data_IF_241347448436
#
_entry.id   IF_241347448436
#
_cell.length_a   1.000
_cell.length_b   1.000
_cell.length_c   1.000
_cell.angle_alpha   90.00
_cell.angle_beta   90.00
_cell.angle_gamma   90.00
#
_symmetry.space_group_name_H-M   'P 1'
#
loop_
_entity.id
_entity.type
_entity.pdbx_description
1 polymer ?
#
# COMPACT_ATOMS: atom_id res chain seq x y z
N UNK A 1 2.39 8.24 -14.54
CA UNK A 1 3.41 9.29 -14.72
C UNK A 1 3.22 10.65 -13.69
N UNK A 2 3.61 11.22 -12.91
CA UNK A 2 3.92 11.81 -11.81
C UNK A 2 3.71 13.60 -12.74
N UNK A 3 2.54 13.97 -12.15
CA UNK A 3 1.64 15.26 -13.05
C UNK A 3 3.11 16.61 -12.79
N UNK A 4 3.83 16.54 -12.04
CA UNK A 4 4.66 17.74 -11.47
C UNK A 4 5.47 18.08 -12.55
N UNK A 5 6.30 17.91 -13.19
CA UNK A 5 7.11 17.84 -14.04
C UNK A 5 6.52 17.98 -15.94
N UNK A 6 5.02 18.30 -16.22
CA UNK A 6 4.53 18.73 -17.43
C UNK A 6 4.81 20.12 -17.80
N UNK A 7 6.04 20.23 -17.72
CA UNK A 7 6.33 21.86 -18.52
C UNK A 7 5.74 22.07 -19.99
N UNK A 8 4.57 23.17 -19.77
CA UNK A 8 3.81 23.58 -20.82
C UNK A 8 4.63 22.98 -22.48
N UNK A 9 6.11 23.65 -22.76
CA UNK A 9 6.91 23.18 -23.86
C UNK A 9 7.31 21.89 -24.40
N UNK A 10 6.96 21.11 -25.43
CA UNK A 10 6.70 19.96 -25.90
C UNK A 10 8.87 19.89 -25.93
N UNK A 11 9.32 20.95 -26.83
CA UNK A 11 10.66 21.26 -26.75
C UNK A 11 11.91 20.93 -25.51
N UNK A 12 11.14 21.21 -24.43
CA UNK A 12 12.20 21.16 -23.36
C UNK A 12 11.90 19.50 -23.20
N UNK A 13 10.94 18.90 -23.37
CA UNK A 13 10.87 17.43 -23.29
C UNK A 13 11.64 17.02 -23.69
N UNK A 14 11.83 17.54 -25.51
CA UNK A 14 12.14 16.28 -26.18
C UNK A 14 14.01 16.03 -26.09
N UNK A 15 14.59 17.45 -25.07
CA UNK A 15 15.42 17.77 -24.69
C UNK A 15 16.28 16.81 -23.91
N UNK A 16 15.06 16.89 -22.66
CA UNK A 16 15.54 15.93 -21.11
C UNK A 16 15.37 14.75 -21.70
N UNK A 17 14.40 13.85 -22.38
CA UNK A 17 14.03 12.56 -22.72
C UNK A 17 15.71 12.12 -22.66
N UNK A 18 16.25 11.96 -23.51
CA UNK A 18 17.50 11.41 -23.53
C UNK A 18 17.98 11.24 -22.03
N UNK A 19 17.67 11.96 -21.19
CA UNK A 19 18.76 12.35 -20.43
C UNK A 19 17.80 11.54 -19.36
N UNK A 20 16.12 11.47 -19.29
CA UNK A 20 15.45 11.37 -18.02
C UNK A 20 15.91 9.61 -17.16
N UNK A 21 16.60 9.11 -18.27
CA UNK A 21 17.08 7.66 -17.50
C UNK A 21 18.46 7.83 -17.10
N UNK A 22 19.53 8.96 -17.07
CA UNK A 22 20.33 9.10 -16.37
C UNK A 22 20.79 9.70 -15.34
N UNK A 23 19.08 10.71 -15.30
CA UNK A 23 19.05 11.53 -13.98
C UNK A 23 17.72 10.77 -13.33
N UNK A 24 17.09 10.16 -13.72
CA UNK A 24 15.52 9.56 -12.85
C UNK A 24 15.55 8.17 -13.23
N UNK A 25 16.38 7.16 -13.23
CA UNK A 25 16.39 5.31 -13.49
C UNK A 25 15.27 5.14 -12.98
N UNK A 26 14.42 5.55 -13.02
CA UNK A 26 13.07 4.60 -12.09
C UNK A 26 11.93 4.98 -12.82
N UNK A 27 11.78 6.51 -13.78
CA UNK A 27 10.65 7.18 -13.92
C UNK A 27 10.16 6.14 -15.09
N UNK A 28 10.20 4.94 -15.68
CA UNK A 28 9.17 3.78 -16.32
C UNK A 28 8.53 2.91 -15.17
N UNK A 29 7.55 2.70 -14.99
CA UNK A 29 6.68 1.88 -14.61
C UNK A 29 7.15 0.75 -15.04
N UNK A 30 8.00 0.43 -13.77
CA UNK A 30 8.71 -1.64 -13.93
C UNK A 30 7.45 -2.55 -14.80
N UNK A 31 6.10 -2.36 -14.73
CA UNK A 31 5.26 -2.79 -15.43
C UNK A 31 4.87 -1.81 -16.65
N UNK A 32 6.05 -2.77 -17.29
CA UNK A 32 5.89 -1.79 -18.99
C UNK A 32 4.31 -2.04 -19.52
N UNK A 33 3.72 -1.44 -19.87
CA UNK A 33 2.08 -1.59 -20.28
C UNK A 33 2.29 -1.93 -21.34
N UNK A 34 3.18 -3.57 -21.58
CA UNK A 34 3.05 -4.49 -22.49
C UNK A 34 1.50 -4.97 -22.85
N UNK A 35 0.84 -4.57 -24.09
CA UNK A 35 -0.19 -5.29 -23.96
C UNK A 35 -0.56 -6.77 -23.61
N UNK A 36 -1.64 -7.03 -23.50
CA UNK A 36 -1.49 -8.89 -23.32
C UNK A 36 -0.65 -9.36 -24.40
N UNK A 37 -1.36 -9.34 -26.19
CA UNK A 37 -1.06 -9.67 -27.43
C UNK A 37 0.77 -8.97 -27.53
N UNK A 38 1.05 -8.03 -27.15
CA UNK A 38 2.59 -7.60 -27.22
C UNK A 38 3.71 -8.65 -26.35
N UNK A 39 3.08 -8.65 -25.09
CA UNK A 39 3.98 -9.71 -24.33
C UNK A 39 4.01 -11.34 -24.52
N UNK A 40 2.92 -11.56 -24.92
CA UNK A 40 2.70 -12.97 -25.77
C UNK A 40 3.70 -12.91 -27.13
N UNK A 41 4.07 -12.11 -27.77
CA UNK A 41 4.89 -11.90 -28.82
C UNK A 41 6.18 -11.84 -28.50
N UNK A 42 6.43 -10.70 -27.02
CA UNK A 42 7.84 -10.39 -26.86
C UNK A 42 8.84 -11.68 -26.06
N UNK A 43 8.08 -12.23 -25.44
CA UNK A 43 8.16 -13.26 -24.20
C UNK A 43 8.85 -12.43 -23.30
N UNK A 44 8.47 -11.03 -22.61
CA UNK A 44 8.56 -10.63 -21.84
C UNK A 44 8.01 -10.67 -20.49
N UNK A 45 8.81 -10.86 -19.52
CA UNK A 45 8.75 -11.14 -17.95
C UNK A 45 8.22 -10.40 -17.51
N UNK A 46 7.35 -9.75 -17.27
CA UNK A 46 6.99 -8.63 -16.40
C UNK A 46 7.78 -8.98 -14.79
N UNK A 47 8.33 -8.00 -14.43
CA UNK A 47 9.22 -8.22 -13.11
C UNK A 47 8.62 -7.19 -12.48
N UNK A 48 8.43 -7.76 -11.22
CA UNK A 48 7.58 -6.66 -10.26
C UNK A 48 9.23 -5.83 -9.46
N UNK A 49 8.82 -4.44 -8.97
CA UNK A 49 10.38 -4.09 -8.35
C UNK A 49 10.13 -4.49 -6.92
N UNK A 50 9.67 -4.81 -6.29
CA UNK A 50 9.72 -5.22 -4.54
C UNK A 50 9.21 -6.68 -4.81
N UNK A 51 9.81 -7.18 -3.39
CA UNK A 51 9.07 -8.49 -3.48
C UNK A 51 8.23 -8.69 -2.13
N UNK A 52 8.28 -7.41 -1.62
CA UNK A 52 7.17 -7.06 -0.39
C UNK A 52 6.77 -4.97 -0.43
N UNK A 53 5.17 -5.07 -0.42
CA UNK A 53 5.01 -3.61 -0.31
C UNK A 53 3.62 -2.98 0.36
N UNK A 54 4.01 -1.85 0.53
CA UNK A 54 2.71 -1.20 1.35
C UNK A 54 2.07 -0.39 0.03
N UNK A 55 0.78 -0.70 0.03
CA UNK A 55 0.45 -0.04 -0.85
C UNK A 55 -1.20 0.42 -0.76
N UNK A 56 -1.90 1.07 -1.66
CA UNK A 56 -3.23 1.33 -1.05
C UNK A 56 -4.22 1.20 -2.37
N UNK A 57 -5.49 0.55 -2.20
CA UNK A 57 -6.30 0.05 -2.98
C UNK A 57 -7.34 1.08 -3.54
N UNK A 58 -6.98 1.25 -4.70
CA UNK A 58 -7.26 1.75 -6.16
C UNK A 58 -8.85 1.49 -6.84
N UNK A 59 -9.57 2.10 -7.35
CA UNK A 59 -11.02 1.66 -8.36
C UNK A 59 -10.55 1.49 -9.50
N UNK A 60 -10.99 0.98 -10.25
CA UNK A 60 -10.96 0.82 -11.55
C UNK A 60 -11.82 1.38 -11.85
N UNK A 61 -11.74 2.72 -12.37
CA UNK A 61 -13.18 3.79 -12.60
C UNK A 61 -14.01 3.72 -10.88
N UNK A 62 -15.47 3.56 -11.26
CA UNK A 62 -16.28 3.27 -10.30
C UNK A 62 -15.75 2.30 -9.31
N UNK A 63 -15.95 1.01 -10.38
CA UNK A 63 -15.80 -0.35 -9.44
C UNK A 63 -14.33 -0.99 -8.73
N UNK A 64 -14.50 -1.32 -7.61
CA UNK A 64 -13.25 -1.84 -7.05
C UNK A 64 -13.08 -2.88 -7.94
N UNK A 65 -13.21 -3.67 -8.32
CA UNK A 65 -12.56 -4.65 -8.80
C UNK A 65 -12.80 -4.56 -10.77
N UNK A 66 -11.84 -5.19 -11.60
CA UNK A 66 -12.33 -5.28 -12.66
C UNK A 66 -13.09 -6.50 -13.37
N UNK A 67 -13.33 -6.31 -14.63
CA UNK A 67 -13.39 -7.29 -15.05
C UNK A 67 -13.25 -9.08 -14.39
N UNK A 68 -12.40 -9.29 -13.87
CA UNK A 68 -11.97 -10.24 -13.05
C UNK A 68 -12.38 -10.36 -11.47
N UNK A 69 -12.63 -10.87 -11.35
CA UNK A 69 -13.59 -10.94 -9.37
C UNK A 69 -12.38 -11.41 -8.85
N UNK A 70 -11.32 -11.62 -8.68
CA UNK A 70 -10.34 -11.69 -7.89
C UNK A 70 -9.53 -11.04 -8.27
N UNK A 71 -9.36 -9.74 -8.50
CA UNK A 71 -8.13 -9.25 -9.53
C UNK A 71 -8.29 -7.28 -8.40
N UNK A 72 -7.40 -6.83 -7.90
CA UNK A 72 -7.74 -5.62 -7.18
C UNK A 72 -6.93 -4.83 -7.63
N UNK A 73 -6.70 -3.67 -7.55
CA UNK A 73 -5.55 -2.58 -8.07
C UNK A 73 -5.29 -1.73 -6.72
N UNK A 74 -3.82 -1.96 -6.74
CA UNK A 74 -2.98 -1.32 -5.77
C UNK A 74 -2.03 -0.54 -6.10
N UNK A 75 -2.15 0.91 -5.53
CA UNK A 75 -1.23 1.97 -5.87
C UNK A 75 -0.22 1.56 -4.71
N UNK A 76 1.42 1.49 -5.30
CA UNK A 76 2.58 1.08 -4.60
C UNK A 76 3.14 2.67 -4.83
N UNK A 77 3.40 3.07 -3.52
CA UNK A 77 4.37 4.42 -3.54
C UNK A 77 6.51 4.02 -3.64
N UNK A 78 6.60 4.35 -4.29
CA UNK A 78 8.15 4.54 -4.36
C UNK A 78 8.74 5.89 -4.09
N UNK A 79 9.77 5.75 -2.84
CA UNK A 79 11.11 6.84 -3.05
C UNK A 79 11.69 7.16 -3.82
N UNK A 80 11.96 8.04 -4.96
CA UNK A 80 13.03 8.14 -5.94
C UNK A 80 14.03 9.40 -5.34
N UNK A 81 15.30 9.02 -5.64
CA UNK A 81 16.22 10.35 -5.26
C UNK A 81 15.86 11.09 -7.08
N UNK A 82 15.86 12.25 -6.65
CA UNK A 82 16.37 13.22 -7.80
C UNK A 82 17.27 13.66 -7.85
N UNK A 83 18.79 13.08 -8.42
CA UNK A 83 20.06 13.55 -8.44
C UNK A 83 20.18 14.91 -8.87
N UNK A 84 19.31 15.88 -9.51
CA UNK A 84 19.75 17.26 -9.33
C UNK A 84 19.86 17.90 -8.50
N UNK A 85 18.38 17.67 -7.95
CA UNK A 85 18.20 18.48 -6.55
C UNK A 85 18.31 17.76 -5.35
N UNK A 86 18.72 16.50 -5.37
CA UNK A 86 19.30 15.35 -4.45
C UNK A 86 18.33 15.81 -3.27
N UNK A 87 16.90 15.54 -3.93
CA UNK A 87 15.74 15.09 -2.81
C UNK A 87 14.99 14.37 -3.28
N UNK A 88 14.19 13.21 -2.70
CA UNK A 88 13.32 12.39 -2.52
C UNK A 88 11.99 12.53 -3.20
N UNK A 89 11.57 11.85 -4.01
CA UNK A 89 10.02 12.46 -4.42
C UNK A 89 9.09 11.54 -4.47
N UNK A 90 7.88 11.44 -3.99
CA UNK A 90 6.99 10.08 -3.86
C UNK A 90 6.55 9.79 -5.74
N UNK A 91 7.00 8.83 -6.44
CA UNK A 91 6.44 8.31 -7.51
C UNK A 91 5.56 7.06 -7.13
N UNK A 92 4.68 7.13 -7.84
CA UNK A 92 3.55 6.20 -7.41
C UNK A 92 2.83 5.45 -8.67
N UNK A 93 2.98 3.97 -8.69
CA UNK A 93 2.63 3.10 -9.45
C UNK A 93 1.43 2.48 -9.46
N UNK A 94 0.96 2.03 -10.66
CA UNK A 94 -0.33 0.84 -9.82
C UNK A 94 -0.42 -0.33 -10.53
N UNK A 95 -0.41 -1.50 -9.73
CA UNK A 95 -0.01 -2.96 -9.80
C UNK A 95 -1.59 -3.82 -9.44
N UNK A 96 -1.52 -4.88 -10.50
CA UNK A 96 -2.74 -5.72 -9.88
C UNK A 96 -2.08 -6.76 -9.05
N UNK A 97 -2.82 -6.99 -8.01
CA UNK A 97 -2.95 -7.97 -6.93
C UNK A 97 -4.01 -8.95 -6.99
N UNK A 98 -3.81 -10.41 -6.65
CA UNK A 98 -5.15 -11.24 -6.36
C UNK A 98 -5.73 -10.97 -4.77
N UNK A 99 -6.65 -10.66 -4.74
CA UNK A 99 -7.29 -11.17 -3.69
C UNK A 99 -6.69 -11.89 -2.33
N UNK A 100 -6.64 -13.08 -2.88
CA UNK A 100 -6.98 -14.43 -1.92
C UNK A 100 -8.41 -14.34 -1.24
N UNK A 101 -9.45 -14.10 -1.83
CA UNK A 101 -10.78 -14.11 -1.16
C UNK A 101 -10.87 -12.94 0.30
N UNK A 102 -9.84 -12.22 0.43
CA UNK A 102 -9.80 -11.07 1.51
C UNK A 102 -10.79 -9.87 1.22
N UNK A 103 -11.80 -9.63 2.28
CA UNK A 103 -12.80 -8.90 1.76
C UNK A 103 -12.18 -7.20 2.24
N UNK A 104 -11.44 -7.10 1.04
CA UNK A 104 -10.87 -5.26 0.65
C UNK A 104 -12.30 -4.06 0.36
N UNK A 105 -11.74 -3.16 0.68
CA UNK A 105 -12.54 -1.41 0.24
C UNK A 105 -11.79 -0.85 -0.68
N UNK A 106 -12.69 -0.06 -0.94
CA UNK A 106 -11.55 1.19 -2.02
C UNK A 106 -10.85 1.89 -0.79
N UNK A 107 -9.47 2.24 -0.46
CA UNK A 107 -8.86 3.45 0.09
C UNK A 107 -8.26 2.36 1.24
N UNK A 108 -8.32 1.44 1.36
CA UNK A 108 -7.73 0.50 2.42
C UNK A 108 -6.23 0.31 2.22
N UNK A 109 -5.48 0.56 3.27
CA UNK A 109 -3.88 0.07 3.29
C UNK A 109 -3.71 -1.51 2.94
N UNK A 110 -2.94 -1.71 2.22
CA UNK A 110 -2.79 -3.55 2.32
C UNK A 110 -1.48 -3.68 1.75
N UNK A 111 -0.58 -5.04 2.34
CA UNK A 111 0.29 -5.56 2.77
C UNK A 111 0.66 -6.33 0.70
N UNK A 112 1.29 -5.92 0.40
CA UNK A 112 1.37 -6.62 -1.26
C UNK A 112 2.48 -7.86 -1.06
N UNK A 113 2.39 -9.19 -1.43
CA UNK A 113 3.59 -9.71 -1.78
C UNK A 113 3.74 -10.34 -2.99
N UNK A 114 5.11 -10.78 -3.80
CA UNK A 114 5.31 -10.84 -4.95
C UNK A 114 5.02 -12.51 -4.85
N UNK A 115 4.32 -12.69 -6.19
CA UNK A 115 4.34 -14.17 -6.46
C UNK A 115 5.69 -14.51 -7.36
N UNK A 116 6.40 -15.95 -6.70
CA UNK A 116 6.98 -16.61 -7.70
C UNK A 116 6.48 -16.49 -9.38
N UNK A 117 5.53 -16.88 -9.65
CA UNK A 117 4.83 -17.03 -10.78
C UNK A 117 3.52 -16.11 -11.24
N UNK A 118 3.37 -15.62 -12.01
CA UNK A 118 2.74 -14.82 -12.66
C UNK A 118 1.05 -15.61 -12.50
N UNK A 119 0.45 -15.34 -11.41
CA UNK A 119 -1.40 -15.84 -11.38
C UNK A 119 -2.22 -15.50 -12.58
N UNK A 120 -1.66 -14.52 -13.50
CA UNK A 120 -2.57 -14.00 -14.50
C UNK A 120 -1.06 -12.89 -15.06
N UNK A 121 -1.58 -12.92 -16.30
CA UNK A 121 -0.91 -11.99 -17.48
C UNK A 121 0.02 -10.39 -17.01
N UNK A 122 -0.44 -9.64 -15.74
CA UNK A 122 0.16 -8.92 -15.03
C UNK A 122 -0.14 -8.81 -13.61
N UNK A 123 -0.57 -9.91 -13.12
CA UNK A 123 -0.79 -10.18 -11.62
C UNK A 123 0.07 -10.56 -10.84
N UNK A 124 1.04 -9.93 -10.46
CA UNK A 124 2.65 -10.84 -10.08
C UNK A 124 2.45 -10.19 -8.80
N UNK A 125 1.24 -9.64 -7.70
CA UNK A 125 1.46 -9.87 -6.73
C UNK A 125 -0.02 -10.15 -6.08
N UNK A 126 0.59 -10.88 -5.03
CA UNK A 126 -1.29 -11.20 -3.95
C UNK A 126 -0.87 -10.53 -2.55
N UNK A 127 -2.27 -9.89 -2.67
CA UNK A 127 -2.64 -9.54 -1.20
C UNK A 127 -2.25 -10.56 -0.17
N UNK A 128 -1.67 -10.12 0.96
CA UNK A 128 -1.08 -10.84 2.12
C UNK A 128 -1.84 -10.45 3.41
N UNK A 129 -2.16 -9.19 3.65
CA UNK A 129 -3.02 -8.30 4.90
C UNK A 129 -3.27 -7.65 4.68
N UNK A 130 -4.37 -6.83 5.18
CA UNK A 130 -4.97 -5.72 4.90
C UNK A 130 -4.53 -5.24 6.38
N UNK A 131 -3.41 -3.91 6.26
CA UNK A 131 -2.79 -3.13 7.58
C UNK A 131 -3.42 -1.98 8.37
N UNK A 132 -4.62 -1.39 7.24
CA UNK A 132 -5.25 -0.44 7.88
C UNK A 132 -6.17 -0.84 6.84
N UNK A 133 -7.84 -1.00 7.51
CA UNK A 133 -8.77 -1.01 6.61
C UNK A 133 -9.38 0.34 6.83
N UNK A 134 -9.88 1.00 5.87
CA UNK A 134 -10.33 2.62 5.82
C UNK A 134 -11.80 2.53 7.22
N UNK A 135 -11.89 3.41 8.04
CA UNK A 135 -12.99 4.29 8.84
C UNK A 135 -12.72 2.97 10.11
N UNK A 136 -12.14 1.98 9.76
CA UNK A 136 -11.91 1.09 11.62
C UNK A 136 -10.39 1.19 11.41
N UNK A 137 -9.51 2.00 11.57
CA UNK A 137 -7.93 2.02 11.89
C UNK A 137 -7.39 1.61 13.36
N UNK A 138 -7.11 0.51 13.49
CA UNK A 138 -6.52 0.24 14.90
C UNK A 138 -4.95 0.49 15.00
N UNK A 139 -4.65 1.68 15.96
CA UNK A 139 -3.19 1.79 16.63
C UNK A 139 -2.37 0.37 16.78
N UNK A 140 -1.63 0.08 16.07
CA UNK A 140 -0.54 -0.89 15.93
C UNK A 140 0.10 -0.82 17.53
N UNK A 141 0.03 0.03 18.27
CA UNK A 141 0.93 -0.07 19.24
C UNK A 141 0.15 -0.10 20.28
N UNK A 142 -1.40 0.58 20.74
CA UNK A 142 -2.33 0.10 21.36
C UNK A 142 -3.34 -0.48 21.43
N UNK A 143 -3.59 -1.18 19.96
CA UNK A 143 -4.82 -1.91 19.80
C UNK A 143 -5.86 -1.44 19.80
N UNK A 144 -6.12 -0.03 20.02
CA UNK A 144 -7.44 0.72 20.11
C UNK A 144 -8.00 1.31 18.63
N UNK A 145 -9.09 1.34 18.32
CA UNK A 145 -9.36 2.41 17.26
C UNK A 145 -9.29 3.36 17.55
N UNK A 146 -8.97 4.23 16.30
CA UNK A 146 -8.76 5.38 16.33
C UNK A 146 -9.07 6.36 15.21
N UNK A 147 -9.40 7.41 15.37
CA UNK A 147 -9.84 8.32 13.98
C UNK A 147 -8.58 9.27 13.97
N UNK A 148 -7.83 8.94 12.75
CA UNK A 148 -6.69 10.22 13.07
C UNK A 148 -5.44 10.14 13.79
N UNK A 149 -5.40 11.17 14.64
CA UNK A 149 -4.44 11.30 16.13
C UNK A 149 -5.91 11.17 17.02
N UNK A 150 -6.66 11.03 17.24
CA UNK A 150 -7.82 10.66 18.20
C UNK A 150 -8.05 9.07 18.36
N UNK A 151 -8.57 8.71 19.82
CA UNK A 151 -8.77 7.64 20.19
C UNK A 151 -10.25 8.01 20.60
N UNK A 152 -11.12 6.93 20.20
CA UNK A 152 -12.60 7.05 20.62
C UNK A 152 -12.92 6.71 21.78
N UNK A 153 -13.79 7.53 22.42
CA UNK A 153 -14.48 7.48 23.77
C UNK A 153 -14.92 6.39 24.33
N UNK A 154 -15.16 5.81 23.66
CA UNK A 154 -15.80 4.09 24.08
C UNK A 154 -14.28 3.40 24.45
N UNK A 155 -13.75 3.77 23.70
CA UNK A 155 -12.24 2.55 23.69
C UNK A 155 -11.12 3.31 25.19
N UNK A 156 -11.19 4.65 25.20
CA UNK A 156 -10.65 5.03 26.23
C UNK A 156 -11.45 4.87 27.40
N UNK A 157 -12.69 4.93 27.81
CA UNK A 157 -13.24 4.85 28.50
C UNK A 157 -13.14 2.99 28.91
N UNK A 158 -13.39 2.14 27.72
CA UNK A 158 -12.89 0.82 28.45
C UNK A 158 -11.73 0.37 29.02
N UNK A 159 -10.51 1.21 28.49
CA UNK A 159 -9.29 1.45 28.88
C UNK A 159 -9.15 1.81 30.51
N UNK A 160 -10.11 2.70 30.81
CA UNK A 160 -10.08 3.37 32.11
C UNK A 160 -10.60 2.24 33.20
N UNK A 161 -11.69 1.07 32.20
CA UNK A 161 -12.04 0.64 33.22
C UNK A 161 -11.19 -0.84 33.77
N UNK A 162 -10.91 -1.03 32.73
CA UNK A 162 -9.65 -2.05 32.92
C UNK A 162 -8.49 -2.01 33.26
N UNK A 163 -8.33 -0.71 33.88
CA UNK A 163 -7.07 -0.04 34.84
C UNK A 163 -7.50 -0.59 36.45
N UNK A 164 -8.94 0.02 36.05
CA UNK A 164 -9.53 0.00 37.89
C UNK A 164 -9.86 -1.40 38.56
N UNK A 165 -10.09 -2.05 37.66
CA UNK A 165 -10.18 -3.71 37.53
C UNK A 165 -9.51 -4.47 37.82
N UNK A 166 -7.91 -3.85 37.20
CA UNK A 166 -6.63 -4.41 37.81
C UNK A 166 -6.51 -4.42 39.12
N UNK A 167 -5.58 -3.08 39.44
CA UNK A 167 -5.96 -2.19 40.82
C UNK A 167 -6.82 -2.79 41.93
N UNK A 168 -8.35 -3.08 41.38
CA UNK A 168 -8.87 -3.83 42.60
C UNK A 168 -8.45 -5.65 43.09
N UNK A 169 -7.93 -6.16 41.98
CA UNK A 169 -7.51 -7.44 41.80
C UNK A 169 -6.41 -7.83 42.50
N UNK A 170 -5.42 -6.36 42.72
CA UNK A 170 -3.95 -6.80 43.64
C UNK A 170 -4.10 -6.08 45.08
N UNK A 171 -5.39 -5.48 45.01
CA UNK A 171 -5.32 -5.16 46.89
C UNK A 171 -5.80 -6.24 47.46
N UNK A 172 -6.60 -7.62 46.40
CA UNK A 172 -7.10 -8.47 46.99
C UNK A 172 -6.28 -9.54 47.42
N UNK A 173 -5.57 -9.61 46.48
CA UNK A 173 -4.25 -10.86 46.70
C UNK A 173 -3.15 -10.54 47.84
N UNK A 174 -3.00 -8.92 48.19
CA UNK A 174 -2.23 -8.59 48.97
C UNK A 174 -2.54 -8.63 50.09
N UNK A 175 -3.50 -9.06 50.86
CA UNK A 175 -4.14 -9.46 52.22
C UNK A 175 -3.43 -10.91 52.22
N UNK A 176 -2.07 -10.43 53.44
CA UNK A 176 -1.65 -12.04 54.31
C UNK A 176 -3.21 -12.68 55.37
N UNK A 177 -3.03 -14.20 54.77
CA UNK A 177 -3.61 -15.28 55.51
C UNK A 177 -2.66 -14.88 56.93
N UNK A 178 -4.02 -13.96 57.86
CA UNK A 178 -3.95 -14.37 59.42
C UNK A 178 -3.31 -15.49 59.98
N UNK A 179 -1.99 -15.71 60.40
CA UNK A 179 -1.69 -16.58 61.43
C UNK A 179 -1.96 -15.48 62.79
#
# INVERSE_FOLDING_TARGET
>A
MVRYWRHRGKEIFKRLEPHVEKYFPYHKPELDRVSPSAAMYSGAKVKPPFDMALGQIVPFGQSLRASRPHIVKVRIHKLCLNRFLLKYYYQTATYWAHDQDIKTNIGDMVLVEKTNQPIAFHTMYKLKKIVYPIGQIRDPVTGLLCEGPEYTVDQLTQLLQSNLSTDAKEDSDKRPDGK
#
